data_IF_533895571690
#
_entry.id   IF_533895571690
#
_cell.length_a   1.000
_cell.length_b   1.000
_cell.length_c   1.000
_cell.angle_alpha   90.00
_cell.angle_beta   90.00
_cell.angle_gamma   90.00
#
_symmetry.space_group_name_H-M   'P 1'
#
loop_
_entity.id
_entity.type
_entity.pdbx_description
1 polymer ?
#
# COMPACT_ATOMS: atom_id res chain seq x y z
N UNK A 1 17.25 -1.54 -25.26
CA UNK A 1 17.85 -0.33 -24.95
C UNK A 1 19.16 -0.21 -24.80
N UNK A 2 19.91 1.00 -25.70
CA UNK A 2 21.51 1.40 -25.20
C UNK A 2 21.39 1.61 -24.06
N UNK A 3 22.33 0.82 -22.72
CA UNK A 3 22.86 1.32 -21.79
C UNK A 3 23.84 2.12 -21.82
N UNK A 4 23.72 3.55 -21.36
CA UNK A 4 24.51 4.48 -21.68
C UNK A 4 25.20 4.21 -20.03
N UNK A 5 26.66 3.85 -19.93
CA UNK A 5 27.03 3.60 -18.82
C UNK A 5 28.48 4.39 -18.92
N UNK A 6 29.03 4.61 -17.40
CA UNK A 6 30.35 5.58 -17.59
C UNK A 6 31.35 3.95 -17.11
N UNK A 7 32.38 4.32 -18.00
CA UNK A 7 33.48 3.07 -17.78
C UNK A 7 34.56 3.81 -16.68
N UNK A 8 34.85 3.81 -15.78
CA UNK A 8 36.26 3.82 -14.85
C UNK A 8 37.19 2.58 -15.10
N UNK A 9 38.52 3.11 -15.08
CA UNK A 9 39.67 2.29 -15.00
C UNK A 9 39.85 2.04 -13.92
N UNK A 10 40.35 1.17 -13.06
CA UNK A 10 40.73 1.27 -11.20
C UNK A 10 42.24 0.40 -11.78
N UNK A 11 43.08 1.36 -11.42
CA UNK A 11 45.02 1.02 -11.75
C UNK A 11 44.98 -0.37 -11.86
N UNK A 12 46.46 -1.25 -11.00
CA UNK A 12 47.02 -2.28 -11.80
C UNK A 12 46.08 -3.63 -11.86
N UNK A 13 44.50 -3.83 -11.18
CA UNK A 13 43.75 -4.52 -11.63
C UNK A 13 43.19 -4.86 -12.34
N UNK A 14 43.10 -4.36 -13.50
CA UNK A 14 42.63 -4.75 -14.62
C UNK A 14 41.10 -4.99 -14.71
N UNK A 15 40.42 -4.14 -13.61
CA UNK A 15 39.06 -4.33 -13.30
C UNK A 15 38.20 -2.79 -13.85
N UNK A 16 37.44 -3.25 -14.79
CA UNK A 16 36.48 -1.83 -15.08
C UNK A 16 35.17 -1.75 -13.96
N UNK A 17 34.80 -0.92 -13.79
CA UNK A 17 33.08 -0.90 -12.87
C UNK A 17 32.29 0.00 -14.02
N UNK A 18 31.12 -0.90 -14.18
CA UNK A 18 30.34 -0.34 -15.52
C UNK A 18 28.99 0.35 -13.98
N UNK A 19 28.47 1.11 -13.94
CA UNK A 19 27.50 1.46 -13.53
C UNK A 19 26.35 1.96 -15.01
N UNK A 20 25.52 1.52 -14.29
CA UNK A 20 23.79 1.74 -15.08
C UNK A 20 22.30 1.48 -14.52
N UNK A 21 21.86 2.71 -14.96
CA UNK A 21 20.19 2.84 -14.47
C UNK A 21 19.44 2.15 -15.44
N UNK A 22 18.21 1.58 -14.94
CA UNK A 22 16.89 0.52 -15.48
C UNK A 22 16.02 1.18 -14.91
N UNK A 23 15.12 2.12 -15.49
CA UNK A 23 13.78 2.43 -15.13
C UNK A 23 12.80 1.58 -16.02
N UNK A 24 12.01 0.94 -14.93
CA UNK A 24 11.30 -0.47 -15.67
C UNK A 24 9.32 0.83 -15.30
N UNK A 25 9.18 0.13 -16.74
CA UNK A 25 8.19 1.52 -17.26
C UNK A 25 6.67 0.56 -16.38
N UNK A 26 6.67 -0.60 -16.19
CA UNK A 26 5.95 -1.55 -15.43
C UNK A 26 6.14 -2.15 -14.44
N UNK A 27 5.30 -2.68 -13.26
CA UNK A 27 5.51 -4.04 -12.41
C UNK A 27 6.07 -5.38 -13.11
N UNK A 28 6.48 -6.09 -12.09
CA UNK A 28 7.14 -7.16 -12.60
C UNK A 28 7.94 -8.36 -12.56
N UNK A 29 8.51 -9.16 -12.84
CA UNK A 29 9.98 -9.81 -12.76
C UNK A 29 10.37 -9.25 -14.12
N UNK A 30 11.63 -8.98 -14.30
CA UNK A 30 12.68 -8.33 -15.30
C UNK A 30 13.56 -9.66 -14.93
N UNK A 31 14.55 -10.08 -16.35
CA UNK A 31 15.67 -10.60 -16.43
C UNK A 31 16.75 -9.58 -16.68
N UNK A 32 17.63 -9.28 -15.55
CA UNK A 32 18.95 -8.25 -15.75
C UNK A 32 19.91 -9.07 -16.90
N UNK A 33 20.23 -8.71 -17.77
CA UNK A 33 21.22 -9.72 -18.50
C UNK A 33 21.03 -10.59 -19.48
N UNK A 34 21.66 -11.52 -19.77
CA UNK A 34 23.25 -11.37 -19.21
C UNK A 34 24.12 -10.60 -20.10
N UNK A 35 25.10 -9.99 -19.02
CA UNK A 35 26.21 -9.32 -19.58
C UNK A 35 26.86 -9.80 -20.64
N UNK A 36 26.98 -9.20 -21.18
CA UNK A 36 28.23 -9.05 -22.70
C UNK A 36 29.08 -8.41 -23.13
N UNK A 37 30.47 -8.79 -22.82
CA UNK A 37 31.40 -7.81 -23.18
C UNK A 37 31.50 -8.08 -24.33
N UNK A 38 31.85 -6.89 -25.52
CA UNK A 38 32.04 -6.98 -26.76
C UNK A 38 33.50 -6.41 -26.87
N UNK A 39 35.01 -6.81 -27.00
CA UNK A 39 36.14 -6.25 -27.45
C UNK A 39 36.45 -6.40 -28.84
N UNK A 40 36.87 -5.20 -29.77
CA UNK A 40 37.24 -4.70 -30.67
C UNK A 40 38.74 -4.78 -31.25
N UNK A 41 39.71 -5.29 -32.25
CA UNK A 41 40.74 -4.74 -32.07
C UNK A 41 40.69 -3.33 -32.33
N UNK A 42 42.06 -2.63 -32.12
CA UNK A 42 42.20 -1.15 -32.60
C UNK A 42 42.38 -1.06 -34.02
N UNK A 43 42.45 -1.97 -34.85
CA UNK A 43 41.73 -2.03 -36.26
C UNK A 43 40.62 -2.27 -37.34
N UNK A 44 39.70 -2.66 -36.35
CA UNK A 44 38.18 -3.15 -36.86
C UNK A 44 38.37 -4.20 -37.45
N UNK A 45 39.39 -5.21 -37.38
CA UNK A 45 39.70 -6.73 -38.04
C UNK A 45 38.90 -7.64 -37.06
N UNK A 46 38.91 -7.91 -36.10
CA UNK A 46 38.97 -8.35 -35.07
C UNK A 46 37.32 -7.97 -33.89
N UNK A 47 36.32 -9.03 -33.68
CA UNK A 47 35.67 -8.77 -32.63
C UNK A 47 35.47 -9.63 -32.05
N UNK A 48 35.53 -9.57 -30.64
CA UNK A 48 34.67 -10.69 -30.11
C UNK A 48 33.64 -10.42 -28.81
N UNK A 49 32.77 -11.33 -28.69
CA UNK A 49 32.08 -11.20 -27.77
C UNK A 49 31.73 -12.07 -26.61
N UNK A 50 32.06 -11.86 -25.69
CA UNK A 50 32.21 -12.88 -24.30
C UNK A 50 30.93 -12.44 -23.22
N UNK A 51 30.19 -13.68 -22.87
CA UNK A 51 29.23 -13.18 -22.02
C UNK A 51 30.06 -13.63 -20.77
N UNK A 52 30.08 -12.58 -19.66
CA UNK A 52 30.71 -12.69 -18.36
C UNK A 52 29.97 -12.58 -17.26
N UNK A 53 28.85 -12.60 -16.98
CA UNK A 53 27.55 -12.66 -16.05
C UNK A 53 26.28 -13.09 -16.82
N UNK A 54 25.94 -14.13 -15.90
CA UNK A 54 24.49 -14.52 -16.06
C UNK A 54 23.37 -13.49 -15.60
N UNK A 55 22.06 -13.57 -16.59
CA UNK A 55 20.94 -12.96 -15.79
C UNK A 55 20.49 -13.26 -14.51
N UNK A 56 19.88 -11.94 -14.00
CA UNK A 56 19.95 -11.59 -12.23
C UNK A 56 18.28 -11.15 -12.46
N UNK A 57 17.34 -11.93 -11.98
CA UNK A 57 15.88 -11.66 -11.60
C UNK A 57 15.49 -10.66 -10.77
N UNK A 58 15.21 -9.03 -11.13
CA UNK A 58 15.03 -8.18 -10.67
C UNK A 58 13.10 -8.15 -10.32
N UNK A 59 12.85 -8.13 -9.39
CA UNK A 59 11.62 -7.78 -9.38
C UNK A 59 11.38 -6.24 -9.27
N UNK A 60 10.38 -5.46 -9.53
CA UNK A 60 9.83 -4.37 -9.94
C UNK A 60 8.41 -4.14 -9.40
N UNK A 61 7.88 -3.63 -8.29
CA UNK A 61 7.21 -3.34 -7.30
C UNK A 61 6.13 -1.94 -8.12
N UNK A 62 4.72 -2.30 -8.06
CA UNK A 62 3.94 -1.10 -8.49
C UNK A 62 4.57 0.41 -8.26
N UNK A 63 4.58 0.97 -8.97
CA UNK A 63 4.16 2.93 -8.77
C UNK A 63 3.46 2.93 -7.73
N UNK A 64 4.43 3.70 -6.85
CA UNK A 64 2.93 4.69 -5.73
C UNK A 64 2.56 5.93 -6.31
N UNK A 65 1.37 6.10 -6.21
CA UNK A 65 0.26 7.42 -6.61
C UNK A 65 -0.17 7.90 -5.63
N UNK A 66 -0.26 9.15 -5.98
CA UNK A 66 -0.65 10.00 -4.85
C UNK A 66 -2.75 9.88 -4.86
N UNK A 67 -3.06 9.36 -3.77
CA UNK A 67 -4.39 8.87 -3.42
C UNK A 67 -4.80 10.12 -2.40
N UNK A 68 -5.57 11.08 -3.20
CA UNK A 68 -5.90 12.92 -2.69
C UNK A 68 -7.37 12.19 -1.34
N UNK A 69 -8.26 11.60 -2.28
CA UNK A 69 -9.24 11.44 -2.13
C UNK A 69 -9.05 10.23 -0.47
N UNK A 70 -8.08 9.63 -0.28
CA UNK A 70 -7.82 8.70 1.40
C UNK A 70 -7.12 9.90 2.24
N UNK A 71 -6.25 10.53 1.77
CA UNK A 71 -5.60 11.59 2.68
C UNK A 71 -6.59 12.76 3.20
N UNK A 72 -7.21 13.32 2.23
CA UNK A 72 -8.26 13.82 2.73
C UNK A 72 -9.52 13.35 3.45
N UNK A 73 -9.89 12.13 3.44
CA UNK A 73 -10.64 11.31 4.41
C UNK A 73 -9.48 11.18 5.83
N UNK A 74 -8.57 10.60 5.77
CA UNK A 74 -8.37 10.61 6.62
C UNK A 74 -7.56 11.26 7.58
N UNK A 75 -7.15 12.60 6.90
CA UNK A 75 -7.19 13.43 7.80
C UNK A 75 -8.88 14.34 8.41
N UNK A 76 -9.54 14.21 7.90
CA UNK A 76 -10.98 14.36 8.55
C UNK A 76 -11.27 13.24 9.59
N UNK A 77 -10.91 12.09 9.41
CA UNK A 77 -11.08 10.64 10.15
C UNK A 77 -10.35 10.93 11.23
N UNK A 78 -8.89 10.90 10.98
CA UNK A 78 -7.92 11.41 11.92
C UNK A 78 -8.46 12.61 13.09
N UNK A 79 -8.93 13.79 12.10
CA UNK A 79 -9.24 14.55 12.95
C UNK A 79 -10.15 14.20 14.21
N UNK A 80 -11.22 13.17 13.85
CA UNK A 80 -12.07 12.83 14.59
C UNK A 80 -11.53 11.70 15.44
N UNK A 81 -10.30 10.33 15.06
CA UNK A 81 -10.02 9.81 15.98
C UNK A 81 -9.25 10.93 17.22
N UNK A 82 -8.50 11.24 16.57
CA UNK A 82 -7.99 12.57 17.67
C UNK A 82 -9.12 13.54 18.10
N UNK A 83 -9.92 13.81 18.03
CA UNK A 83 -11.06 14.48 18.97
C UNK A 83 -11.21 13.74 19.70
N UNK A 84 -11.21 12.24 19.16
CA UNK A 84 -12.17 11.51 20.04
C UNK A 84 -10.85 10.88 21.58
N UNK A 85 -9.94 10.61 21.07
CA UNK A 85 -8.90 10.82 21.56
C UNK A 85 -8.30 11.56 22.73
N UNK A 86 -8.53 13.11 21.74
CA UNK A 86 -8.41 14.38 22.47
C UNK A 86 -9.30 14.54 24.04
N UNK A 87 -10.76 14.16 23.20
CA UNK A 87 -11.70 14.42 24.48
C UNK A 87 -11.57 13.76 25.58
N UNK A 88 -11.15 12.19 25.34
CA UNK A 88 -10.94 11.01 26.52
C UNK A 88 -9.79 11.55 26.85
N UNK A 89 -9.10 12.44 26.36
CA UNK A 89 -7.56 13.06 26.78
C UNK A 89 -7.36 13.93 27.93
N UNK A 90 -8.98 14.91 27.61
CA UNK A 90 -8.52 16.02 28.75
C UNK A 90 -9.39 16.22 29.53
N UNK A 91 -10.05 14.80 30.80
CA UNK A 91 -10.30 14.85 31.66
C UNK A 91 -9.20 14.31 32.38
N UNK A 92 -8.40 15.36 33.08
CA UNK A 92 -7.15 14.80 33.71
C UNK A 92 -7.58 13.78 34.96
N UNK A 93 -8.87 12.71 34.58
CA UNK A 93 -9.31 12.18 35.60
C UNK A 93 -9.34 10.42 35.53
N UNK A 94 -9.09 10.38 33.66
CA UNK A 94 -9.55 8.82 32.91
C UNK A 94 -8.21 8.31 32.55
N UNK A 95 -7.46 8.55 34.06
CA UNK A 95 -6.06 7.71 33.54
C UNK A 95 -6.72 6.12 34.42
N UNK A 96 -6.93 5.21 33.90
CA UNK A 96 -7.13 3.76 34.85
C UNK A 96 -6.01 3.85 35.63
N UNK A 97 -6.13 3.74 37.24
CA UNK A 97 -5.55 3.97 37.72
C UNK A 97 -5.85 1.89 38.37
N UNK A 98 -4.87 0.90 38.41
CA UNK A 98 -5.12 -0.04 38.60
C UNK A 98 -4.31 -0.33 39.93
N UNK A 99 -4.41 -1.16 41.20
CA UNK A 99 -3.68 -1.50 41.70
C UNK A 99 -2.20 -1.72 41.61
N UNK A 100 -1.25 -1.40 42.55
CA UNK A 100 0.12 -1.97 42.30
C UNK A 100 0.29 -3.51 42.79
N UNK A 101 1.08 -4.16 41.69
CA UNK A 101 1.62 -5.12 41.81
C UNK A 101 3.16 -5.31 42.20
N UNK A 102 3.81 -6.41 43.00
CA UNK A 102 4.81 -6.26 43.10
C UNK A 102 5.65 -6.74 41.43
N UNK A 103 6.74 -5.58 41.35
CA UNK A 103 6.84 -5.68 40.04
C UNK A 103 6.72 -4.49 39.23
N UNK A 104 5.89 -3.61 39.12
CA UNK A 104 5.74 -2.52 39.00
C UNK A 104 6.28 -1.28 39.17
N UNK A 105 6.92 -0.14 38.22
CA UNK A 105 7.95 0.26 38.21
C UNK A 105 7.56 1.50 38.97
N UNK A 106 7.88 2.10 40.43
CA UNK A 106 7.81 3.44 41.34
C UNK A 106 7.86 4.73 40.07
N UNK A 107 8.25 4.72 40.13
CA UNK A 107 7.81 6.16 38.70
C UNK A 107 6.29 6.56 38.13
N UNK A 108 5.61 5.10 38.19
CA UNK A 108 4.17 4.84 37.18
C UNK A 108 3.31 4.90 38.20
N UNK A 109 3.51 5.45 39.64
CA UNK A 109 2.39 5.64 41.06
C UNK A 109 1.91 6.68 40.68
N UNK A 110 0.40 6.56 40.35
CA UNK A 110 -0.63 7.98 40.15
C UNK A 110 -1.05 8.32 41.89
N UNK A 111 0.02 8.97 42.44
CA UNK A 111 -0.29 9.78 43.34
C UNK A 111 -1.56 9.88 43.85
N UNK A 112 -2.14 10.86 43.39
CA UNK A 112 -3.60 11.54 43.28
C UNK A 112 -4.60 10.43 43.93
N UNK A 113 -4.27 9.41 42.86
CA UNK A 113 -5.18 8.50 42.72
C UNK A 113 -5.00 7.43 44.08
N UNK A 114 -3.47 7.28 44.57
CA UNK A 114 -3.53 6.18 45.81
C UNK A 114 -3.59 7.18 46.75
N UNK A 115 -3.80 8.64 46.63
CA UNK A 115 -4.44 9.18 47.95
C UNK A 115 -6.01 9.46 48.00
N UNK A 116 -6.73 8.42 47.35
CA UNK A 116 -7.84 8.66 47.38
C UNK A 116 -8.63 7.12 47.63
N UNK A 117 -7.38 6.06 46.81
CA UNK A 117 -7.83 4.68 47.82
C UNK A 117 -6.68 4.29 48.51
N UNK A 118 -7.00 2.99 49.42
CA UNK A 118 -6.21 2.11 50.53
C UNK A 118 -5.12 1.92 50.10
N UNK A 119 -4.77 1.94 48.90
CA UNK A 119 -3.06 1.55 48.08
C UNK A 119 -2.90 2.41 47.28
N UNK A 120 -1.22 1.78 46.52
CA UNK A 120 -0.69 2.32 45.90
C UNK A 120 -1.42 1.79 44.65
N UNK A 121 -1.45 3.09 43.48
CA UNK A 121 -2.00 3.09 42.24
C UNK A 121 -1.31 3.06 41.48
N UNK A 122 -0.82 2.24 40.38
CA UNK A 122 -0.21 2.50 39.09
C UNK A 122 -1.10 3.01 37.79
N UNK A 123 -0.23 3.97 37.54
CA UNK A 123 -0.96 4.58 35.94
C UNK A 123 -0.54 3.21 34.66
N UNK A 124 -1.84 2.83 34.56
CA UNK A 124 -1.85 1.70 33.68
C UNK A 124 -1.77 2.74 32.20
N UNK A 125 -1.15 3.12 31.35
CA UNK A 125 -0.63 2.88 29.96
C UNK A 125 -1.50 2.45 29.47
N UNK A 126 -2.62 2.42 28.79
CA UNK A 126 -3.47 1.60 27.73
C UNK A 126 -2.39 1.85 26.77
N UNK A 127 -1.99 0.69 26.11
CA UNK A 127 -1.60 0.85 24.46
C UNK A 127 -2.38 0.72 23.78
N UNK A 128 -3.04 1.94 23.51
CA UNK A 128 -4.00 2.22 22.51
C UNK A 128 -3.88 1.62 21.17
N UNK A 129 -4.47 0.25 20.94
CA UNK A 129 -4.38 -0.62 19.87
C UNK A 129 -4.26 0.60 18.81
N UNK A 130 -3.65 0.47 17.55
CA UNK A 130 -3.43 1.04 16.05
C UNK A 130 -5.29 0.90 15.65
N UNK A 131 -5.73 2.02 15.13
CA UNK A 131 -6.99 1.84 14.84
C UNK A 131 -6.95 1.45 13.29
N UNK A 132 -7.89 -0.25 13.22
CA UNK A 132 -7.73 -0.87 12.02
C UNK A 132 -8.60 0.06 10.60
N UNK A 133 -8.05 -0.77 9.59
CA UNK A 133 -8.20 0.00 8.43
C UNK A 133 -8.49 -1.56 7.59
N UNK A 134 -8.90 -1.76 6.83
CA UNK A 134 -9.10 -2.46 5.60
C UNK A 134 -9.14 -2.36 3.92
N UNK A 135 -8.12 -2.57 3.38
CA UNK A 135 -7.80 -2.12 1.73
C UNK A 135 -8.72 -3.73 1.12
N UNK A 136 -9.52 -3.16 0.25
CA UNK A 136 -9.78 -4.16 -0.71
C UNK A 136 -9.58 -4.11 -2.17
N UNK A 137 -8.53 -5.15 -2.54
CA UNK A 137 -8.80 -5.20 -4.32
C UNK A 137 -9.23 -6.19 -4.95
N UNK A 138 -10.18 -5.81 -5.71
CA UNK A 138 -11.15 -6.75 -6.87
C UNK A 138 -9.94 -7.00 -7.58
N UNK A 139 -9.95 -8.41 -7.79
CA UNK A 139 -9.08 -9.41 -8.51
C UNK A 139 -9.68 -10.21 -9.12
N UNK A 140 -11.24 -9.91 -9.56
CA UNK A 140 -12.46 -10.82 -10.28
C UNK A 140 -12.21 -10.31 -11.69
N UNK A 141 -11.66 -11.34 -12.41
CA UNK A 141 -11.30 -10.69 -14.07
C UNK A 141 -12.03 -9.89 -14.80
N UNK A 142 -13.90 -10.40 -14.59
CA UNK A 142 -14.50 -9.68 -15.47
C UNK A 142 -14.73 -8.40 -15.06
N UNK A 143 -13.85 -7.29 -13.77
CA UNK A 143 -13.85 -6.69 -13.57
C UNK A 143 -12.97 -5.64 -14.47
N UNK A 144 -11.78 -6.51 -15.39
CA UNK A 144 -10.66 -5.51 -15.93
C UNK A 144 -10.78 -5.96 -17.14
N UNK A 145 -10.12 -5.88 -18.36
CA UNK A 145 -9.62 -6.26 -19.13
C UNK A 145 -8.80 -7.53 -19.96
N UNK A 146 -8.56 -7.78 -20.75
CA UNK A 146 -8.41 -9.76 -20.85
C UNK A 146 -7.21 -9.72 -20.52
N UNK A 147 -6.37 -8.27 -20.73
CA UNK A 147 -5.02 -8.23 -20.15
C UNK A 147 -4.53 -8.54 -18.90
N UNK A 148 -5.93 -8.10 -18.08
CA UNK A 148 -5.02 -7.90 -16.41
C UNK A 148 -5.31 -9.70 -15.66
N UNK A 149 -5.62 -10.66 -16.86
CA UNK A 149 -5.19 -11.68 -16.51
C UNK A 149 -4.00 -12.67 -16.80
N UNK A 150 -3.61 -11.75 -17.70
CA UNK A 150 -2.29 -12.51 -18.50
C UNK A 150 -0.99 -12.28 -17.87
N UNK A 151 -0.74 -11.16 -17.60
CA UNK A 151 0.30 -10.54 -17.30
C UNK A 151 0.40 -8.97 -16.76
N UNK A 152 1.39 -9.42 -15.54
CA UNK A 152 1.08 -7.52 -15.53
C UNK A 152 1.99 -6.41 -16.07
N UNK A 153 1.28 -5.46 -16.06
CA UNK A 153 1.74 -4.26 -17.13
C UNK A 153 0.64 -4.41 -18.49
N UNK A 154 -0.48 -5.34 -18.37
CA UNK A 154 -1.17 -5.50 -19.70
C UNK A 154 -2.52 -5.00 -19.54
N UNK A 155 -2.89 -4.56 -18.70
CA UNK A 155 -4.09 -3.63 -18.49
C UNK A 155 -3.60 -2.38 -17.64
N UNK A 156 -3.63 -1.43 -18.30
CA UNK A 156 -3.88 0.07 -17.81
C UNK A 156 -4.69 0.03 -16.46
N UNK A 157 -5.91 -0.06 -16.35
CA UNK A 157 -7.13 -0.28 -15.86
C UNK A 157 -6.56 -0.76 -14.36
N UNK A 158 -6.54 -1.92 -14.89
CA UNK A 158 -5.84 -2.98 -13.47
C UNK A 158 -4.33 -2.33 -12.88
N UNK A 159 -3.78 -2.01 -13.74
CA UNK A 159 -2.31 -1.94 -13.02
C UNK A 159 -2.64 -0.43 -12.26
N UNK A 160 -3.32 0.53 -12.74
CA UNK A 160 -3.59 2.02 -11.99
C UNK A 160 -4.45 1.58 -10.63
N UNK A 161 -5.23 0.59 -10.20
CA UNK A 161 -5.91 -0.68 -9.43
C UNK A 161 -4.51 -0.85 -8.04
N UNK A 162 -3.78 -1.17 -9.05
CA UNK A 162 -2.65 -2.11 -8.51
C UNK A 162 -1.84 -0.89 -7.62
N UNK A 163 -1.59 -0.49 -8.62
CA UNK A 163 -0.80 1.15 -7.45
C UNK A 163 -1.74 2.00 -6.76
N UNK A 164 -2.60 2.31 -6.50
CA UNK A 164 -3.65 2.99 -6.32
C UNK A 164 -4.12 1.94 -4.43
N UNK A 165 -3.92 0.70 -5.02
CA UNK A 165 -3.82 -0.42 -3.31
C UNK A 165 -2.58 -0.22 -2.74
N UNK A 166 -1.39 0.05 -3.50
CA UNK A 166 -0.12 -0.18 -2.57
C UNK A 166 0.22 1.02 -2.18
N UNK A 167 -0.64 2.15 -2.84
CA UNK A 167 -0.49 3.72 -2.58
C UNK A 167 -1.20 3.97 -1.32
N UNK A 168 -2.61 3.11 -1.37
CA UNK A 168 -3.40 3.43 0.05
C UNK A 168 -2.76 2.53 1.21
N UNK A 169 -2.00 1.45 1.16
CA UNK A 169 -1.28 0.40 2.13
C UNK A 169 -0.28 1.38 2.61
N UNK A 170 0.15 2.24 1.93
CA UNK A 170 1.44 3.12 2.58
C UNK A 170 0.75 4.46 3.35
N UNK A 171 -0.35 4.72 2.40
CA UNK A 171 -0.83 5.79 3.46
C UNK A 171 -1.97 5.38 4.97
N UNK A 172 -2.15 4.53 4.72
CA UNK A 172 -2.62 4.17 5.69
C UNK A 172 -1.82 3.45 7.12
N UNK A 173 -0.68 3.05 7.04
CA UNK A 173 0.57 2.86 7.74
C UNK A 173 1.24 4.36 8.28
N UNK A 174 1.26 5.12 7.14
CA UNK A 174 1.71 6.48 7.56
C UNK A 174 1.02 7.50 8.50
N UNK A 175 -0.39 7.24 8.60
CA UNK A 175 -1.97 7.73 9.48
C UNK A 175 -2.10 6.35 10.73
N UNK A 176 -0.90 5.62 10.77
CA UNK A 176 -1.17 4.75 12.05
C UNK A 176 -2.15 3.99 11.96
N UNK A 177 -2.26 3.07 10.86
CA UNK A 177 -3.29 2.50 11.30
C UNK A 177 -2.83 0.93 11.28
N UNK A 178 -3.27 0.14 11.60
CA UNK A 178 -2.70 -1.25 11.53
C UNK A 178 -4.55 -1.60 10.80
N UNK A 179 -3.50 -2.48 9.21
CA UNK A 179 -4.34 -3.12 8.37
C UNK A 179 -4.38 -4.39 7.78
N UNK A 180 -5.24 -4.38 7.36
CA UNK A 180 -5.61 -6.11 6.10
C UNK A 180 -6.23 -6.05 4.94
N UNK A 181 -5.20 -6.40 4.44
CA UNK A 181 -5.26 -6.77 2.56
C UNK A 181 -6.36 -7.63 2.09
N UNK A 182 -7.57 -7.27 1.52
CA UNK A 182 -7.83 -8.56 0.85
C UNK A 182 -8.54 -8.41 -0.56
N UNK A 183 -8.87 -9.37 -1.76
CA UNK A 183 -9.38 -9.23 -2.18
C UNK A 183 -10.72 -9.16 -2.21
N UNK A 184 -11.66 -9.34 -3.50
CA UNK A 184 -13.15 -9.07 -3.35
C UNK A 184 -13.54 -9.95 -2.66
N UNK A 185 -13.63 -11.26 -2.77
CA UNK A 185 -14.10 -12.49 -1.97
C UNK A 185 -13.85 -12.46 -0.38
N UNK A 186 -13.12 -11.87 0.40
CA UNK A 186 -12.27 -11.67 1.72
C UNK A 186 -11.41 -12.34 1.39
N UNK A 187 -10.35 -12.75 0.53
CA UNK A 187 -9.49 -14.06 0.85
C UNK A 187 -8.41 -12.78 1.52
N UNK A 188 -7.55 -12.99 2.44
CA UNK A 188 -6.18 -12.15 2.89
C UNK A 188 -5.27 -12.49 1.61
N UNK A 189 -4.88 -11.50 1.17
CA UNK A 189 -3.75 -11.33 0.29
C UNK A 189 -2.49 -11.11 1.09
N UNK A 190 -2.57 -10.77 1.88
CA UNK A 190 -1.21 -10.85 3.56
C UNK A 190 -1.80 -10.59 4.40
N UNK A 191 -0.81 -11.07 5.75
CA UNK A 191 -0.74 -10.80 6.67
C UNK A 191 -1.31 -9.57 7.62
N UNK A 192 -1.92 -9.25 8.57
CA UNK A 192 -2.42 -7.80 8.70
C UNK A 192 -0.63 -7.03 8.79
N UNK A 193 -0.82 -6.11 8.66
CA UNK A 193 0.59 -5.20 8.84
C UNK A 193 -0.07 -3.99 10.13
N UNK A 194 0.85 -4.07 10.90
CA UNK A 194 0.83 -2.95 11.82
C UNK A 194 1.68 -1.76 11.52
N UNK A 195 1.59 -0.60 12.27
CA UNK A 195 2.46 0.94 11.68
C UNK A 195 3.78 0.34 12.29
N UNK A 196 4.64 1.04 11.07
CA UNK A 196 6.51 1.02 11.11
C UNK A 196 6.84 -0.33 10.73
N UNK A 197 5.97 -1.42 10.40
CA UNK A 197 6.73 -2.64 9.69
C UNK A 197 6.44 -2.22 8.49
N UNK A 198 8.08 -1.81 8.01
CA UNK A 198 8.61 -1.52 6.55
C UNK A 198 8.99 -2.76 5.88
N UNK A 199 9.67 -3.91 6.76
CA UNK A 199 9.55 -5.11 6.13
C UNK A 199 8.51 -5.61 5.76
N UNK A 200 7.28 -5.79 5.81
CA UNK A 200 6.11 -6.31 5.20
C UNK A 200 5.11 -5.48 4.64
N UNK A 201 5.89 -3.95 4.59
CA UNK A 201 4.71 -3.12 3.33
C UNK A 201 5.60 -3.58 2.39
N UNK A 202 7.43 -3.66 2.04
CA UNK A 202 8.27 -3.93 1.10
C UNK A 202 7.71 -5.35 0.66
N UNK A 203 7.45 -6.15 1.53
CA UNK A 203 7.29 -7.22 1.05
C UNK A 203 5.73 -7.74 0.67
N UNK A 204 4.90 -6.66 1.13
CA UNK A 204 3.26 -6.36 0.36
C UNK A 204 3.40 -5.83 -0.93
N UNK A 205 4.65 -5.07 -1.12
CA UNK A 205 4.59 -4.30 -2.95
C UNK A 205 5.71 -5.13 -3.22
N UNK A 206 6.27 -6.11 -2.90
CA UNK A 206 6.72 -7.27 -3.82
C UNK A 206 6.01 -8.21 -4.79
N UNK A 207 5.10 -8.64 -3.81
CA UNK A 207 3.85 -9.55 -3.51
C UNK A 207 3.40 -8.87 -5.02
N UNK A 208 2.68 -7.66 -4.51
CA UNK A 208 1.72 -6.81 -5.72
C UNK A 208 2.78 -6.61 -7.22
N UNK A 209 4.00 -6.96 -7.45
CA UNK A 209 4.44 -7.23 -8.19
C UNK A 209 4.08 -8.26 -9.59
N UNK A 210 3.14 -9.13 -9.08
CA UNK A 210 2.99 -10.43 -9.99
C UNK A 210 1.66 -10.36 -9.66
N UNK A 211 1.12 -9.64 -9.06
CA UNK A 211 -0.40 -10.19 -9.23
C UNK A 211 -1.36 -10.10 -10.46
N UNK A 212 -1.96 -10.87 -10.72
CA UNK A 212 -2.96 -11.00 -11.60
C UNK A 212 -4.13 -11.00 -11.37
N UNK A 213 -5.60 -10.25 -11.97
CA UNK A 213 -6.94 -10.75 -12.10
C UNK A 213 -6.95 -12.22 -11.98
N UNK A 214 -8.12 -12.85 -11.42
CA UNK A 214 -8.57 -14.69 -11.90
C UNK A 214 -10.18 -14.62 -11.96
N UNK A 215 -10.50 -15.62 -12.13
CA UNK A 215 -11.70 -16.29 -12.00
C UNK A 215 -12.27 -16.53 -10.55
N UNK A 216 -13.43 -16.85 -10.24
CA UNK A 216 -13.89 -17.01 -8.59
C UNK A 216 -14.01 -15.99 -8.26
N UNK A 217 -13.41 -14.80 -8.12
CA UNK A 217 -13.68 -13.88 -7.07
C UNK A 217 -14.76 -13.26 -7.25
N UNK A 218 -15.54 -12.74 -6.04
CA UNK A 218 -16.57 -11.76 -6.23
C UNK A 218 -17.14 -10.97 -4.56
N UNK A 219 -17.27 -9.37 -5.55
CA UNK A 219 -17.15 -8.50 -4.72
C UNK A 219 -18.92 -8.73 -4.09
N UNK A 220 -19.86 -9.91 -4.17
CA UNK A 220 -20.91 -9.86 -3.59
C UNK A 220 -20.60 -10.77 -2.37
N UNK A 221 -19.54 -11.71 -2.78
CA UNK A 221 -19.28 -12.54 -0.97
C UNK A 221 -18.40 -11.52 0.04
N UNK A 222 -18.10 -10.35 -0.58
CA UNK A 222 -17.28 -9.30 0.77
C UNK A 222 -17.70 -9.33 1.72
N UNK A 223 -19.73 -9.28 1.93
CA UNK A 223 -20.39 -8.42 3.02
C UNK A 223 -19.89 -10.03 4.38
N UNK A 224 -19.83 -11.19 3.74
CA UNK A 224 -19.60 -12.20 4.90
C UNK A 224 -18.51 -12.31 5.17
N UNK A 225 -17.36 -12.05 4.74
CA UNK A 225 -16.25 -11.98 5.02
C UNK A 225 -15.86 -11.19 5.88
N UNK A 226 -16.99 -9.55 5.89
CA UNK A 226 -16.53 -9.01 7.04
C UNK A 226 -17.40 -8.70 8.46
N UNK A 227 -18.36 -9.76 8.22
CA UNK A 227 -19.08 -10.04 9.55
C UNK A 227 -18.52 -10.05 10.39
N UNK A 228 -16.99 -10.05 10.87
CA UNK A 228 -15.66 -10.73 11.59
C UNK A 228 -14.95 -9.71 11.88
N UNK A 229 -14.41 -8.20 10.92
CA UNK A 229 -13.70 -7.88 10.94
C UNK A 229 -14.37 -6.34 11.36
N UNK A 230 -13.37 -5.53 12.08
CA UNK A 230 -13.71 -4.18 12.52
C UNK A 230 -13.92 -3.08 12.07
N UNK A 231 -14.18 -2.22 13.17
CA UNK A 231 -15.28 -1.09 12.87
C UNK A 231 -14.40 0.29 12.12
N UNK A 232 -13.30 -0.41 11.49
CA UNK A 232 -12.31 0.87 11.16
C UNK A 232 -12.77 1.10 9.45
N UNK A 233 -11.90 2.53 8.80
CA UNK A 233 -12.23 2.49 7.42
C UNK A 233 -11.77 1.42 6.56
N UNK A 234 -12.80 1.15 5.37
CA UNK A 234 -12.83 0.53 4.39
C UNK A 234 -12.12 0.76 3.53
N UNK A 235 -11.39 0.76 2.08
CA UNK A 235 -10.88 1.22 1.46
C UNK A 235 -10.94 0.25 0.29
N UNK A 236 -12.22 0.28 -1.02
CA UNK A 236 -12.64 -0.44 -2.21
C UNK A 236 -11.87 -0.38 -3.14
N UNK A 237 -11.04 -1.35 -3.91
CA UNK A 237 -10.33 -0.40 -4.89
C UNK A 237 -10.94 -1.57 -6.21
N UNK A 238 -12.08 -1.17 -7.22
CA UNK A 238 -12.48 -2.21 -8.21
C UNK A 238 -12.27 -0.98 -9.62
N UNK A 239 -12.26 -2.39 -10.48
CA UNK A 239 -12.72 -2.07 -12.23
C UNK A 239 -13.74 -1.53 -12.60
N UNK A 240 -14.88 -2.22 -13.16
CA UNK A 240 -15.97 -1.73 -13.81
C UNK A 240 -16.74 -1.67 -12.66
N UNK A 241 -17.62 -1.12 -11.93
CA UNK A 241 -18.89 -0.47 -10.73
C UNK A 241 -20.39 -0.78 -11.49
N UNK A 242 -21.15 -1.77 -11.37
CA UNK A 242 -22.56 -1.32 -11.39
C UNK A 242 -23.23 -0.73 -10.31
N UNK A 243 -24.49 -0.51 -10.33
CA UNK A 243 -25.21 -0.23 -9.42
C UNK A 243 -25.75 -1.18 -8.70
N UNK A 244 -25.29 -2.79 -9.00
CA UNK A 244 -26.02 -3.93 -8.77
C UNK A 244 -24.94 -3.87 -7.70
N UNK A 245 -23.61 -3.94 -8.11
CA UNK A 245 -22.68 -4.07 -7.16
C UNK A 245 -22.56 -2.98 -5.76
N UNK A 246 -23.30 -2.13 -5.86
CA UNK A 246 -23.27 -0.74 -4.77
C UNK A 246 -23.99 -1.30 -3.78
N UNK A 247 -25.15 -2.10 -4.29
CA UNK A 247 -26.01 -2.53 -3.86
C UNK A 247 -25.73 -3.96 -3.17
N UNK A 248 -24.85 -4.63 -3.12
CA UNK A 248 -24.34 -5.53 -2.77
C UNK A 248 -23.20 -5.40 -1.48
N UNK A 249 -22.53 -4.26 -1.93
CA UNK A 249 -21.61 -3.37 -0.87
C UNK A 249 -22.25 -2.23 0.34
N UNK A 250 -23.69 -2.17 0.11
CA UNK A 250 -24.27 -1.74 1.17
C UNK A 250 -24.45 -2.05 3.00
N UNK A 251 -24.39 -2.89 3.10
CA UNK A 251 -24.14 -3.96 4.67
C UNK A 251 -22.70 -3.68 4.77
N UNK A 252 -21.39 -3.16 4.13
CA UNK A 252 -20.81 -2.66 4.50
C UNK A 252 -20.11 -1.31 4.78
N UNK A 253 -20.94 -0.47 4.54
CA UNK A 253 -21.39 1.09 5.44
C UNK A 253 -22.09 0.81 6.34
N UNK A 254 -22.50 -0.15 6.79
CA UNK A 254 -23.10 -0.09 8.29
C UNK A 254 -21.88 -1.10 9.41
N UNK A 255 -20.64 -1.15 8.70
CA UNK A 255 -20.26 -1.77 9.73
C UNK A 255 -18.78 -0.87 9.62
N UNK A 256 -18.49 0.14 9.26
CA UNK A 256 -17.16 0.82 8.71
C UNK A 256 -17.70 2.37 9.22
N UNK A 257 -16.95 2.84 9.91
CA UNK A 257 -16.41 4.60 10.45
C UNK A 257 -16.19 4.96 8.69
N UNK A 258 -15.66 5.12 8.11
CA UNK A 258 -15.73 5.15 6.43
C UNK A 258 -15.47 4.26 5.32
N UNK A 259 -16.16 4.34 4.89
CA UNK A 259 -16.39 3.34 3.41
C UNK A 259 -15.99 4.32 2.18
N UNK A 260 -14.64 3.89 1.58
CA UNK A 260 -14.43 4.56 0.62
C UNK A 260 -14.24 3.67 -0.67
N UNK A 261 -14.77 3.71 -1.77
CA UNK A 261 -15.05 3.27 -3.23
C UNK A 261 -14.25 3.91 -4.85
N UNK A 262 -12.87 3.32 -4.84
CA UNK A 262 -12.18 3.96 -5.41
C UNK A 262 -12.44 3.06 -6.92
N UNK A 263 -12.97 3.13 -8.03
CA UNK A 263 -12.91 2.87 -9.14
C UNK A 263 -12.59 3.32 -10.31
N UNK A 264 -11.92 2.30 -11.50
CA UNK A 264 -11.55 2.90 -12.68
C UNK A 264 -12.09 3.08 -13.57
N UNK A 265 -13.89 2.75 -13.60
CA UNK A 265 -14.83 2.48 -14.75
C UNK A 265 -16.20 2.24 -13.79
N UNK A 266 -16.55 3.37 -13.74
CA UNK A 266 -17.69 3.13 -13.01
C UNK A 266 -19.11 4.26 -14.12
N UNK A 267 -20.03 3.95 -14.20
CA UNK A 267 -21.31 4.67 -14.38
C UNK A 267 -21.54 6.03 -13.15
N UNK A 268 -21.92 7.41 -13.90
CA UNK A 268 -22.32 8.09 -12.87
C UNK A 268 -23.38 7.91 -12.02
N UNK A 269 -24.48 6.76 -12.11
CA UNK A 269 -25.42 6.26 -11.38
C UNK A 269 -24.83 5.44 -10.36
N UNK A 270 -23.77 4.41 -10.74
CA UNK A 270 -23.38 3.39 -9.86
C UNK A 270 -22.46 4.53 -8.54
N UNK A 271 -21.73 5.59 -8.95
CA UNK A 271 -21.24 5.98 -7.89
C UNK A 271 -22.32 7.51 -7.35
N UNK A 272 -23.56 7.69 -7.99
CA UNK A 272 -24.43 8.56 -7.21
C UNK A 272 -25.26 7.25 -6.40
N UNK A 273 -25.42 6.58 -6.52
CA UNK A 273 -25.93 5.62 -5.63
C UNK A 273 -25.17 5.29 -4.57
N UNK A 274 -23.64 4.62 -4.87
CA UNK A 274 -22.90 4.54 -3.72
C UNK A 274 -22.57 5.77 -2.79
N UNK A 275 -22.76 7.05 -2.85
CA UNK A 275 -22.60 8.45 -2.73
C UNK A 275 -23.77 8.10 -1.65
N UNK A 276 -25.01 7.90 -2.36
CA UNK A 276 -26.42 8.00 -1.36
C UNK A 276 -26.32 7.17 -0.25
N UNK A 277 -25.31 5.92 -0.49
CA UNK A 277 -25.16 4.63 0.96
C UNK A 277 -24.51 4.83 1.54
N UNK A 278 -23.90 6.14 1.27
CA UNK A 278 -22.81 6.66 2.38
C UNK A 278 -21.25 6.52 1.64
N UNK A 279 -21.05 5.50 0.79
CA UNK A 279 -19.82 5.68 0.50
C UNK A 279 -19.29 7.01 -0.35
N UNK A 280 -17.47 7.16 0.26
CA UNK A 280 -17.10 8.12 -0.29
C UNK A 280 -16.48 7.67 -1.93
N UNK A 281 -16.74 8.19 -3.20
CA UNK A 281 -16.68 7.89 -4.12
C UNK A 281 -15.16 8.49 -5.07
N UNK A 282 -14.71 8.17 -5.53
CA UNK A 282 -13.80 8.67 -6.72
C UNK A 282 -13.37 7.58 -7.61
N UNK A 283 -13.00 8.33 -8.85
CA UNK A 283 -12.21 7.61 -10.08
C UNK A 283 -11.04 7.56 -9.85
N UNK A 284 -10.62 6.30 -9.98
CA UNK A 284 -9.17 6.18 -10.19
C UNK A 284 -8.62 6.33 -11.63
N UNK A 285 -7.79 7.23 -11.53
CA UNK A 285 -7.30 7.56 -13.42
C UNK A 285 -6.28 6.59 -13.80
N UNK A 286 -6.78 6.12 -15.34
CA UNK A 286 -6.04 5.28 -15.63
C UNK A 286 -5.28 6.31 -16.78
N UNK A 287 -4.00 6.36 -16.90
CA UNK A 287 -3.07 6.90 -18.04
C UNK A 287 -1.86 6.33 -18.13
N UNK A 288 -1.12 7.22 -19.16
CA UNK A 288 0.03 6.27 -19.43
C UNK A 288 1.59 7.63 -18.77
N UNK A 289 0.38 9.05 -18.30
CA UNK A 289 1.33 9.52 -17.18
C UNK A 289 0.51 9.77 -15.92
N UNK A 290 0.90 8.14 -15.24
CA UNK A 290 1.18 8.19 -13.59
C UNK A 290 2.43 9.27 -13.13
N UNK A 291 2.14 10.09 -12.16
CA UNK A 291 3.51 11.19 -11.84
C UNK A 291 3.76 9.70 -10.96
N UNK A 292 5.04 9.35 -11.52
CA UNK A 292 5.87 8.46 -10.51
C UNK A 292 6.81 9.52 -9.98
N UNK A 293 7.12 9.63 -8.41
CA UNK A 293 7.71 10.60 -7.20
C UNK A 293 9.05 10.65 -7.84
N UNK A 294 9.17 9.66 -8.91
CA UNK A 294 10.59 10.02 -9.69
C UNK A 294 10.85 11.54 -10.52
N UNK A 295 9.97 12.29 -10.71
CA UNK A 295 10.21 13.34 -11.26
C UNK A 295 10.34 14.11 -10.35
N UNK A 296 9.87 14.22 -8.84
CA UNK A 296 10.45 14.95 -7.99
C UNK A 296 11.73 14.80 -7.29
N UNK A 297 12.40 13.60 -7.52
CA UNK A 297 14.28 13.04 -7.62
C UNK A 297 14.92 13.38 -8.67
N UNK A 298 14.35 13.59 -9.63
CA UNK A 298 15.01 14.67 -11.10
C UNK A 298 15.20 16.20 -10.43
N UNK A 299 14.90 16.71 -9.69
CA UNK A 299 15.12 18.09 -9.22
C UNK A 299 15.93 18.05 -8.19
N UNK A 300 16.34 17.44 -7.45
CA UNK A 300 16.76 17.75 -6.19
C UNK A 300 18.20 17.28 -6.22
N UNK A 301 18.79 16.30 -7.28
CA UNK A 301 20.19 15.60 -7.42
C UNK A 301 21.43 15.85 -8.47
N UNK A 302 20.94 16.94 -9.39
CA UNK A 302 22.33 17.29 -9.86
C UNK A 302 22.65 19.06 -9.72
N UNK A 303 23.16 19.37 -8.46
CA UNK A 303 23.70 20.41 -8.59
C UNK A 303 24.95 19.94 -8.04
N UNK A 304 25.96 19.75 -8.90
CA UNK A 304 27.43 19.43 -8.41
C UNK A 304 28.12 17.85 -7.97
#
# INVERSE_FOLDING_TARGET
GELEGDLSWAGADRAATVTYSVIPSTRGIYSLGPLRVVTEDPFGLARRAVRVLDAVPVRVAPAQVEVPALRAMTATAGGAIHATHTQRGHGVDNLLARPYQAGDSMRRIHWRASAHHDGLMVRQEENEAAPDAVVVIDLDQARWGEGAATAPGQDPAFEAAVATTVSAVAQLSHDGYTFSVLDSDGTPLHEPIEPGERALLDAFAAHCATIVAGAGHSIHDLPRAFARVGSGPIVMITGTVSEADVAALAPLGAHTTLPVLLATDASPEAFDRAAELGWRVQAVRVGPEMPGWWDDARDQGVAR
#
